data_IF_102258196460
#
_entry.id   IF_102258196460
#
_cell.length_a   1.000
_cell.length_b   1.000
_cell.length_c   1.000
_cell.angle_alpha   90.00
_cell.angle_beta   90.00
_cell.angle_gamma   90.00
#
_symmetry.space_group_name_H-M   'P 1'
#
loop_
_entity.id
_entity.type
_entity.pdbx_description
1 polymer ?
#
# COMPACT_ATOMS: atom_id res chain seq x y z
N UNK A 1 40.03 5.60 -2.37
CA UNK A 1 38.48 5.26 -2.15
C UNK A 1 38.14 4.39 -3.16
N UNK A 2 37.56 3.25 -2.95
CA UNK A 2 37.21 2.22 -4.00
C UNK A 2 35.65 2.94 -4.36
N UNK A 3 35.53 2.56 -5.55
CA UNK A 3 33.94 3.20 -5.83
C UNK A 3 32.93 2.08 -5.21
N UNK A 4 32.01 2.45 -5.08
CA UNK A 4 31.01 1.70 -4.62
C UNK A 4 30.68 0.24 -5.51
N UNK A 5 30.61 -1.13 -5.10
CA UNK A 5 30.25 -1.95 -6.39
C UNK A 5 28.82 -1.58 -6.53
N UNK A 6 28.81 -2.33 -7.98
CA UNK A 6 26.95 -1.82 -8.35
C UNK A 6 26.05 -3.17 -7.95
N UNK A 7 25.04 -2.50 -7.31
CA UNK A 7 24.10 -4.02 -6.87
C UNK A 7 23.29 -4.70 -8.15
N UNK A 8 24.19 -4.93 -8.84
CA UNK A 8 23.72 -5.68 -9.90
C UNK A 8 22.94 -7.40 -9.53
N UNK A 9 21.87 -7.96 -10.19
CA UNK A 9 21.89 -9.32 -9.54
C UNK A 9 22.95 -10.43 -10.17
N UNK A 10 22.88 -11.49 -9.89
CA UNK A 10 23.75 -12.71 -10.00
C UNK A 10 22.71 -13.52 -10.35
N UNK A 11 23.06 -14.08 -11.67
CA UNK A 11 21.91 -15.14 -12.06
C UNK A 11 22.50 -16.60 -12.06
N UNK A 12 21.88 -17.44 -12.17
CA UNK A 12 20.18 -17.36 -11.57
C UNK A 12 20.06 -17.45 -10.11
N UNK A 13 20.90 -17.33 -9.35
CA UNK A 13 20.21 -16.77 -7.68
C UNK A 13 19.29 -15.64 -8.08
N UNK A 14 19.14 -14.94 -8.59
CA UNK A 14 18.96 -13.74 -8.38
C UNK A 14 19.03 -12.90 -7.12
N UNK A 15 20.34 -13.14 -6.08
CA UNK A 15 20.89 -12.38 -5.59
C UNK A 15 21.61 -10.94 -5.82
N UNK A 16 21.82 -10.06 -4.76
CA UNK A 16 22.54 -9.15 -5.20
C UNK A 16 24.44 -9.45 -5.30
N UNK A 17 25.06 -8.99 -6.06
CA UNK A 17 26.47 -9.12 -6.15
C UNK A 17 27.32 -8.08 -4.72
N UNK A 18 26.76 -7.20 -4.43
CA UNK A 18 27.53 -6.10 -3.27
C UNK A 18 26.73 -6.89 -2.14
N UNK A 19 25.64 -7.07 -1.71
CA UNK A 19 25.65 -7.47 -0.19
C UNK A 19 24.70 -9.00 -0.39
N UNK A 20 24.84 -9.43 -1.27
CA UNK A 20 24.03 -10.69 -1.54
C UNK A 20 22.56 -11.17 -0.98
N UNK A 21 22.27 -10.02 -0.74
CA UNK A 21 20.14 -10.17 -0.27
C UNK A 21 19.67 -10.26 -1.33
N UNK A 22 18.32 -10.73 -1.80
CA UNK A 22 17.66 -11.01 -2.78
C UNK A 22 17.11 -9.68 -3.41
N UNK A 23 17.89 -10.11 -4.73
CA UNK A 23 18.04 -8.91 -5.70
C UNK A 23 15.77 -8.88 -6.70
N UNK A 24 15.70 -7.12 -6.18
CA UNK A 24 15.96 -6.19 -6.07
C UNK A 24 16.42 -6.10 -4.43
N UNK A 25 17.74 -5.70 -4.05
CA UNK A 25 18.15 -5.20 -2.55
C UNK A 25 17.64 -3.80 -2.42
N UNK A 26 17.48 -3.45 -1.33
CA UNK A 26 17.37 -1.80 -0.95
C UNK A 26 17.87 -0.58 -1.40
N UNK A 27 19.70 -0.77 -1.80
CA UNK A 27 20.23 -0.23 -2.52
C UNK A 27 19.93 -0.06 -3.56
N UNK A 28 19.75 -1.11 -4.44
CA UNK A 28 19.12 -1.33 -6.23
C UNK A 28 17.68 -0.53 -6.29
N UNK A 29 16.88 -0.65 -5.20
CA UNK A 29 15.72 -0.28 -5.73
C UNK A 29 15.95 1.14 -5.64
N UNK A 30 16.53 1.82 -4.46
CA UNK A 30 17.24 3.37 -4.20
C UNK A 30 17.53 4.02 -5.75
N UNK A 31 18.50 3.03 -6.57
CA UNK A 31 19.28 3.33 -7.44
C UNK A 31 18.37 3.06 -8.91
N UNK A 32 17.80 2.35 -9.03
CA UNK A 32 16.57 2.39 -10.15
C UNK A 32 15.73 3.18 -9.87
N UNK A 33 15.29 3.75 -9.09
CA UNK A 33 13.85 4.87 -8.59
C UNK A 33 14.97 6.06 -9.36
N UNK A 34 16.00 6.07 -8.82
CA UNK A 34 17.53 7.55 -8.99
C UNK A 34 17.28 7.72 -10.35
N UNK A 35 17.67 6.94 -11.14
CA UNK A 35 18.09 6.63 -12.43
C UNK A 35 16.99 6.97 -13.72
N UNK A 36 15.47 6.11 -12.94
CA UNK A 36 14.70 6.34 -13.64
C UNK A 36 13.82 7.24 -13.30
N UNK A 37 13.87 8.59 -12.63
CA UNK A 37 13.20 9.29 -11.95
C UNK A 37 12.12 10.15 -12.90
N UNK A 38 12.47 10.34 -13.78
CA UNK A 38 11.37 11.06 -15.05
C UNK A 38 11.12 10.03 -16.36
N UNK A 39 11.43 8.88 -15.72
CA UNK A 39 10.59 7.74 -16.78
C UNK A 39 10.36 6.14 -15.67
N UNK A 40 9.15 6.55 -15.14
CA UNK A 40 8.48 5.10 -14.46
C UNK A 40 8.57 4.37 -15.30
N UNK A 41 7.80 4.51 -17.02
CA UNK A 41 7.12 3.63 -17.46
C UNK A 41 8.40 2.67 -17.71
N UNK A 42 9.96 3.33 -18.20
CA UNK A 42 10.58 2.75 -18.41
C UNK A 42 11.09 1.68 -17.00
N UNK A 43 11.38 2.42 -16.09
CA UNK A 43 11.14 1.49 -14.48
C UNK A 43 10.71 0.21 -14.57
N UNK A 44 9.29 0.59 -14.69
CA UNK A 44 8.12 -0.75 -14.88
C UNK A 44 8.43 -1.73 -15.83
N UNK A 45 8.86 -1.59 -16.95
CA UNK A 45 9.13 -2.57 -18.26
C UNK A 45 10.54 -2.84 -18.13
N UNK A 46 11.39 -2.68 -17.59
CA UNK A 46 12.54 -2.99 -17.16
C UNK A 46 12.63 -3.82 -15.99
N UNK A 47 12.30 -3.84 -14.92
CA UNK A 47 11.49 -4.37 -13.80
C UNK A 47 10.83 -5.75 -14.24
N UNK A 48 9.87 -5.43 -15.18
CA UNK A 48 9.16 -6.53 -15.84
C UNK A 48 9.78 -7.71 -16.40
N UNK A 49 10.49 -7.12 -17.46
CA UNK A 49 11.70 -8.03 -17.77
C UNK A 49 12.04 -8.99 -16.69
N UNK A 50 13.57 -8.61 -16.05
CA UNK A 50 14.10 -9.14 -15.12
C UNK A 50 13.14 -9.87 -14.55
N UNK A 51 11.88 -9.57 -13.85
CA UNK A 51 10.76 -10.64 -13.30
C UNK A 51 10.35 -11.38 -14.01
N UNK A 52 10.13 -11.60 -15.11
CA UNK A 52 10.02 -12.83 -15.82
C UNK A 52 11.05 -13.45 -16.33
N UNK A 53 12.27 -13.19 -16.29
CA UNK A 53 14.05 -13.84 -16.58
C UNK A 53 13.96 -14.64 -14.72
N UNK A 54 13.57 -13.71 -14.03
CA UNK A 54 13.56 -14.70 -12.51
C UNK A 54 13.19 -15.59 -11.75
N UNK A 55 11.04 -15.65 -12.57
CA UNK A 55 10.51 -16.53 -12.63
C UNK A 55 10.91 -17.81 -13.13
N UNK A 56 11.70 -17.59 -14.49
CA UNK A 56 11.81 -18.84 -14.69
C UNK A 56 13.64 -19.77 -14.29
N UNK A 57 14.24 -18.85 -13.85
CA UNK A 57 15.07 -19.21 -13.86
C UNK A 57 15.24 -19.66 -11.88
N UNK A 58 14.92 -18.89 -11.24
CA UNK A 58 14.50 -19.52 -9.98
C UNK A 58 13.56 -20.90 -9.90
N UNK A 59 12.46 -20.81 -10.74
CA UNK A 59 11.92 -22.24 -10.78
C UNK A 59 12.28 -23.14 -11.84
N UNK A 60 14.16 -23.11 -12.59
CA UNK A 60 14.63 -23.80 -13.28
C UNK A 60 15.53 -24.54 -11.68
N UNK A 61 16.26 -23.61 -11.27
CA UNK A 61 16.79 -24.20 -10.07
C UNK A 61 16.35 -24.82 -8.68
N UNK A 62 15.18 -24.30 -8.53
CA UNK A 62 14.00 -24.94 -7.08
C UNK A 62 12.89 -25.57 -8.05
N UNK A 63 12.23 -26.22 -8.69
CA UNK A 63 10.90 -26.55 -9.17
C UNK A 63 10.20 -26.99 -8.26
N UNK A 64 10.13 -27.31 -6.54
CA UNK A 64 9.28 -28.18 -5.75
C UNK A 64 8.93 -26.97 -4.80
N UNK A 65 9.85 -25.73 -4.79
CA UNK A 65 10.15 -25.05 -3.67
C UNK A 65 10.51 -23.52 -3.80
N UNK A 66 9.84 -23.04 -5.42
CA UNK A 66 10.23 -22.15 -5.85
C UNK A 66 9.48 -20.77 -5.21
N UNK A 67 9.28 -19.49 -5.17
CA UNK A 67 9.00 -18.41 -4.56
C UNK A 67 7.22 -18.35 -5.37
N UNK A 68 6.23 -18.03 -4.49
CA UNK A 68 5.30 -18.11 -5.19
C UNK A 68 4.99 -16.54 -6.20
N UNK A 69 4.52 -16.98 -7.24
CA UNK A 69 4.14 -15.61 -7.94
C UNK A 69 3.93 -14.09 -7.27
N UNK A 70 3.26 -13.93 -6.49
CA UNK A 70 2.76 -12.78 -5.96
C UNK A 70 3.96 -12.66 -4.97
N UNK A 71 4.99 -13.53 -4.55
CA UNK A 71 6.03 -12.51 -3.97
C UNK A 71 6.93 -12.07 -4.85
N UNK A 72 7.35 -12.92 -5.97
CA UNK A 72 7.96 -12.46 -7.15
C UNK A 72 7.48 -10.95 -7.40
N UNK A 73 5.79 -10.85 -7.60
CA UNK A 73 5.73 -9.87 -8.33
C UNK A 73 5.52 -8.68 -7.28
N UNK A 74 5.48 -8.82 -5.59
CA UNK A 74 5.97 -7.56 -4.96
C UNK A 74 7.24 -7.32 -4.64
N UNK A 75 8.31 -8.19 -4.87
CA UNK A 75 9.33 -8.28 -4.62
C UNK A 75 10.47 -7.31 -5.60
N UNK A 76 9.74 -7.47 -6.93
CA UNK A 76 10.23 -6.32 -8.53
C UNK A 76 9.41 -5.55 -8.48
N UNK A 77 8.00 -5.63 -8.41
CA UNK A 77 6.99 -4.52 -8.85
C UNK A 77 6.04 -3.63 -8.05
N UNK A 78 6.23 -4.39 -6.57
CA UNK A 78 5.11 -3.80 -5.65
C UNK A 78 5.67 -2.44 -5.33
N UNK A 79 6.94 -2.44 -4.60
CA UNK A 79 7.55 -1.14 -4.53
C UNK A 79 7.40 -0.22 -5.40
N UNK A 80 7.96 -0.59 -6.57
CA UNK A 80 7.44 0.71 -7.45
C UNK A 80 6.32 0.90 -8.13
N UNK A 81 5.71 0.30 -8.10
CA UNK A 81 4.09 0.75 -8.42
C UNK A 81 3.03 1.30 -7.19
N UNK A 82 3.77 1.29 -5.78
CA UNK A 82 2.82 2.33 -5.41
C UNK A 82 3.15 3.89 -4.90
N UNK A 83 2.07 4.17 -5.72
CA UNK A 83 2.65 6.06 -6.00
C UNK A 83 2.28 6.57 -4.70
N UNK A 84 3.10 8.03 -4.53
CA UNK A 84 2.59 8.25 -3.13
C UNK A 84 1.53 9.13 -2.82
N UNK A 85 0.53 8.20 -2.90
CA UNK A 85 -0.23 8.95 -1.74
C UNK A 85 -0.32 7.98 -0.47
N UNK A 86 -0.35 9.68 0.70
CA UNK A 86 0.10 9.53 1.97
C UNK A 86 -0.86 8.04 2.75
N UNK A 87 -0.70 6.84 2.58
CA UNK A 87 -1.50 6.04 3.76
C UNK A 87 -0.11 6.18 4.61
N UNK A 88 -1.02 7.14 5.36
CA UNK A 88 -0.48 6.84 6.71
C UNK A 88 -2.52 5.87 6.60
N UNK A 89 -2.72 4.97 7.70
CA UNK A 89 -3.97 4.61 7.79
C UNK A 89 -4.62 5.96 8.81
N UNK A 90 -5.63 6.31 8.51
CA UNK A 90 -6.49 7.29 9.36
C UNK A 90 -5.88 7.19 11.43
N UNK A 91 -5.61 8.09 12.02
CA UNK A 91 -5.68 7.97 13.33
C UNK A 91 -6.94 7.08 13.66
N UNK A 92 -6.95 5.88 14.54
CA UNK A 92 -7.44 5.22 15.17
C UNK A 92 -8.28 6.35 16.16
N UNK A 93 -9.30 7.48 15.60
CA UNK A 93 -10.23 8.19 16.21
C UNK A 93 -10.67 9.64 15.61
N UNK A 94 -10.56 9.22 14.25
CA UNK A 94 -11.48 9.98 13.30
C UNK A 94 -13.34 9.55 13.62
N UNK A 95 -14.01 9.83 14.68
CA UNK A 95 -15.38 9.43 14.76
C UNK A 95 -16.05 9.61 13.87
N UNK A 96 -17.21 8.68 13.55
CA UNK A 96 -17.83 8.52 12.53
C UNK A 96 -19.01 9.56 13.37
N UNK A 97 -19.82 10.64 12.25
CA UNK A 97 -20.40 11.55 12.47
C UNK A 97 -21.93 11.12 12.82
N UNK A 98 -22.33 10.39 14.18
CA UNK A 98 -24.06 10.41 14.20
C UNK A 98 -24.28 11.15 14.04
N UNK A 99 -25.72 10.35 12.71
CA UNK A 99 -26.71 11.61 12.43
C UNK A 99 -27.81 10.75 12.54
N UNK A 100 -28.13 10.97 14.02
CA UNK A 100 -29.26 10.67 14.88
C UNK A 100 -30.22 12.20 14.42
N UNK A 101 -31.04 12.10 14.05
CA UNK A 101 -32.32 13.04 13.59
C UNK A 101 -32.60 13.51 14.63
N UNK A 102 -32.66 14.64 14.95
CA UNK A 102 -32.85 15.41 16.24
C UNK A 102 -34.42 15.33 16.71
N UNK A 103 -34.85 14.47 17.92
CA UNK A 103 -36.11 14.36 17.92
C UNK A 103 -36.74 15.89 18.63
N UNK A 104 -38.37 15.63 17.78
CA UNK A 104 -38.75 16.87 18.16
C UNK A 104 -39.02 17.09 19.80
N UNK A 105 -38.63 18.38 19.92
CA UNK A 105 -39.13 19.45 20.90
C UNK A 105 -40.20 19.93 21.51
N UNK A 106 -41.25 18.74 21.92
CA UNK A 106 -42.25 18.93 22.82
C UNK A 106 -42.50 20.42 23.02
N UNK A 107 -43.39 21.38 22.82
CA UNK A 107 -43.42 23.03 23.04
C UNK A 107 -44.41 22.91 24.28
N UNK A 108 -44.37 22.49 25.53
CA UNK A 108 -45.65 22.61 27.04
C UNK A 108 -46.23 23.91 26.18
N UNK A 109 -47.44 23.93 26.07
CA UNK A 109 -48.77 24.63 25.92
C UNK A 109 -48.96 24.90 27.37
N UNK A 110 -49.41 25.79 28.14
CA UNK A 110 -50.26 26.02 29.28
C UNK A 110 -51.57 25.96 29.10
N UNK A 111 -52.04 25.11 29.77
CA UNK A 111 -53.69 24.81 29.54
C UNK A 111 -54.62 25.88 30.51
N UNK A 112 -55.57 27.07 29.92
CA UNK A 112 -56.35 27.58 31.02
C UNK A 112 -57.51 27.07 31.76
N UNK A 113 -57.63 27.19 33.36
CA UNK A 113 -58.54 26.63 33.62
C UNK A 113 -59.81 27.39 33.07
N UNK A 114 -60.93 26.35 33.31
CA UNK A 114 -62.49 26.99 33.12
C UNK A 114 -63.01 25.90 34.39
N UNK A 115 -63.42 26.93 35.37
CA UNK A 115 -64.02 26.94 36.62
C UNK A 115 -64.97 26.84 36.13
N UNK A 116 -66.01 26.44 37.15
CA UNK A 116 -67.87 26.14 37.43
C UNK A 116 -68.70 25.40 36.38
N UNK A 117 -69.39 24.20 36.74
CA UNK A 117 -70.59 24.63 37.74
C UNK A 117 -71.27 25.19 37.29
N UNK A 118 -72.38 24.32 36.33
CA UNK A 118 -73.90 24.32 36.43
C UNK A 118 -74.85 23.85 35.81
N UNK A 119 -75.13 22.59 37.01
CA UNK A 119 -76.49 22.68 37.27
C UNK A 119 -77.54 22.08 35.94
N UNK A 120 -78.15 20.82 36.27
CA UNK A 120 -79.52 20.28 36.24
C UNK A 120 -79.67 18.38 35.99
#
# INVERSE_FOLDING_TARGET
MTPPRPHLPIRPLWLCRACAAPWPCATARLTLRHEHTHDRVALLVYLGGQLHDAADELYRLNPHDGPEPRQLFDRFLGWALIRGTGSSPPPPGAGVPDNSPAGDRACCVPNPATNEDQTR
#
